data_IF_038225279169
#
_entry.id   IF_038225279169
#
_cell.length_a   1.000
_cell.length_b   1.000
_cell.length_c   1.000
_cell.angle_alpha   90.00
_cell.angle_beta   90.00
_cell.angle_gamma   90.00
#
_symmetry.space_group_name_H-M   'P 1'
#
loop_
_entity.id
_entity.type
_entity.pdbx_description
1 polymer ?
#
# COMPACT_ATOMS: atom_id res chain seq x y z
N UNK A 1 -27.86 49.72 -66.11
CA UNK A 1 -27.97 47.80 -66.16
C UNK A 1 -27.30 48.15 -64.58
N UNK A 2 -28.07 47.26 -63.45
CA UNK A 2 -28.06 46.43 -62.02
C UNK A 2 -27.96 45.38 -62.29
N UNK A 3 -26.72 44.42 -61.97
CA UNK A 3 -26.70 43.07 -62.18
C UNK A 3 -27.45 42.85 -60.72
N UNK A 4 -28.56 42.18 -60.47
CA UNK A 4 -29.04 41.31 -58.87
C UNK A 4 -28.04 39.87 -58.89
N UNK A 5 -27.61 39.95 -58.01
CA UNK A 5 -26.56 38.50 -57.76
C UNK A 5 -27.38 37.82 -56.12
N UNK A 6 -27.90 37.22 -56.77
CA UNK A 6 -28.85 36.49 -55.55
C UNK A 6 -27.64 35.36 -54.95
N UNK A 7 -26.76 35.72 -53.83
CA UNK A 7 -26.07 35.01 -53.19
C UNK A 7 -26.74 33.80 -52.13
N UNK A 8 -27.65 32.57 -52.42
CA UNK A 8 -27.65 31.50 -51.86
C UNK A 8 -27.10 31.21 -50.65
N UNK A 9 -26.91 31.38 -49.81
CA UNK A 9 -26.10 31.04 -48.23
C UNK A 9 -26.76 29.23 -48.07
N UNK A 10 -25.75 28.21 -48.27
CA UNK A 10 -26.55 26.74 -48.11
C UNK A 10 -26.79 27.05 -46.26
N UNK A 11 -28.22 26.65 -46.33
CA UNK A 11 -28.96 26.53 -45.33
C UNK A 11 -28.40 25.39 -44.66
N UNK A 12 -27.26 24.59 -44.21
CA UNK A 12 -26.76 23.99 -42.81
C UNK A 12 -27.98 22.92 -42.37
N UNK A 13 -28.55 22.23 -42.85
CA UNK A 13 -29.93 21.57 -41.90
C UNK A 13 -29.07 20.65 -41.02
N UNK A 14 -29.49 21.42 -39.92
CA UNK A 14 -28.99 20.55 -38.56
C UNK A 14 -29.88 19.25 -38.55
N UNK A 15 -29.08 18.25 -38.66
CA UNK A 15 -29.76 16.95 -38.62
C UNK A 15 -30.23 16.40 -36.76
N UNK A 16 -31.29 16.23 -36.74
CA UNK A 16 -31.40 15.95 -35.29
C UNK A 16 -31.32 14.73 -35.01
N UNK A 17 -30.52 14.12 -34.38
CA UNK A 17 -30.42 12.64 -33.80
C UNK A 17 -30.08 12.68 -32.16
N UNK A 18 -30.39 14.34 -31.42
CA UNK A 18 -30.91 14.40 -30.02
C UNK A 18 -30.71 13.76 -29.11
N UNK A 19 -31.53 12.85 -29.04
CA UNK A 19 -31.97 11.73 -27.67
C UNK A 19 -31.13 10.88 -27.95
N UNK A 20 -30.82 9.70 -29.35
CA UNK A 20 -30.26 8.87 -29.43
C UNK A 20 -28.69 9.25 -29.10
N UNK A 21 -28.39 9.89 -29.39
CA UNK A 21 -26.85 10.59 -29.32
C UNK A 21 -26.30 11.10 -27.98
N UNK A 22 -27.16 11.44 -27.27
CA UNK A 22 -27.07 11.66 -25.63
C UNK A 22 -27.40 10.06 -24.81
N UNK A 23 -28.06 9.80 -25.42
CA UNK A 23 -27.97 8.24 -24.47
C UNK A 23 -27.10 7.73 -24.95
N UNK A 24 -26.45 7.34 -26.01
CA UNK A 24 -25.16 6.90 -26.17
C UNK A 24 -24.14 7.47 -25.68
N UNK A 25 -24.19 8.88 -25.44
CA UNK A 25 -22.78 9.47 -24.84
C UNK A 25 -23.27 9.27 -23.71
N UNK A 26 -23.72 9.16 -22.63
CA UNK A 26 -24.64 8.68 -21.06
C UNK A 26 -23.77 7.26 -20.89
N UNK A 27 -24.27 6.22 -22.10
CA UNK A 27 -23.99 5.13 -21.80
C UNK A 27 -22.52 4.81 -22.06
N UNK A 28 -21.79 5.41 -22.54
CA UNK A 28 -20.06 5.63 -23.04
C UNK A 28 -19.53 5.90 -21.77
N UNK A 29 -20.13 6.81 -21.11
CA UNK A 29 -19.72 7.87 -19.72
C UNK A 29 -20.02 6.85 -18.72
N UNK A 30 -21.11 6.34 -18.51
CA UNK A 30 -20.92 5.66 -17.94
C UNK A 30 -20.38 3.97 -17.82
N UNK A 31 -20.07 3.85 -18.64
CA UNK A 31 -19.34 2.20 -19.37
C UNK A 31 -17.85 2.67 -18.61
N UNK A 32 -17.42 4.23 -18.75
CA UNK A 32 -15.66 4.66 -18.66
C UNK A 32 -15.93 4.93 -17.43
N UNK A 33 -16.60 5.25 -16.19
CA UNK A 33 -16.75 5.57 -14.92
C UNK A 33 -16.56 4.08 -14.10
N UNK A 34 -17.33 3.38 -14.58
CA UNK A 34 -17.31 2.37 -14.37
C UNK A 34 -15.62 1.85 -14.08
N UNK A 35 -14.86 1.51 -15.12
CA UNK A 35 -14.06 1.05 -15.63
C UNK A 35 -12.73 1.91 -14.60
N UNK A 36 -13.10 3.28 -14.32
CA UNK A 36 -12.30 3.67 -13.65
C UNK A 36 -12.29 3.79 -12.26
N UNK A 37 -13.68 3.51 -11.76
CA UNK A 37 -13.88 2.55 -10.07
C UNK A 37 -13.48 1.69 -10.05
N UNK A 38 -13.24 1.09 -11.30
CA UNK A 38 -12.49 -0.44 -10.68
C UNK A 38 -11.11 -0.31 -10.46
N UNK A 39 -10.01 0.89 -11.21
CA UNK A 39 -8.82 0.92 -11.68
C UNK A 39 -8.27 1.55 -9.81
N UNK A 40 -9.07 2.71 -9.37
CA UNK A 40 -9.16 3.25 -7.97
C UNK A 40 -9.40 2.66 -6.97
N UNK A 41 -9.74 1.15 -7.52
CA UNK A 41 -9.19 0.17 -5.96
C UNK A 41 -8.20 -0.63 -6.19
N UNK A 42 -7.09 -0.57 -6.92
CA UNK A 42 -6.33 -0.97 -7.29
C UNK A 42 -5.35 -0.09 -6.94
N UNK A 43 -5.28 1.52 -6.79
CA UNK A 43 -4.52 2.20 -6.90
C UNK A 43 -4.75 2.34 -4.93
N UNK A 44 -5.54 2.35 -4.72
CA UNK A 44 -5.30 2.82 -2.81
C UNK A 44 -4.71 1.59 -2.21
N UNK A 45 -5.09 0.54 -2.16
CA UNK A 45 -4.24 -0.81 -1.96
C UNK A 45 -2.87 -0.99 -2.13
N UNK A 46 -2.48 -0.51 -3.44
CA UNK A 46 -1.11 -0.01 -4.09
C UNK A 46 -0.20 0.72 -2.85
N UNK A 47 -0.94 2.09 -2.84
CA UNK A 47 -0.83 3.10 -1.91
C UNK A 47 -0.45 2.53 -0.45
N UNK A 48 -1.32 1.87 -0.02
CA UNK A 48 -0.92 1.09 1.38
C UNK A 48 0.06 -0.05 1.43
N UNK A 49 -0.61 -0.53 0.73
CA UNK A 49 1.12 -1.57 1.33
C UNK A 49 1.92 -0.44 0.70
N UNK A 50 2.73 0.46 0.01
CA UNK A 50 3.72 1.22 -0.13
C UNK A 50 4.19 1.82 1.14
N UNK A 51 2.52 2.45 1.61
CA UNK A 51 2.80 2.64 3.25
C UNK A 51 3.32 2.39 3.71
N UNK A 52 3.01 0.99 4.18
CA UNK A 52 3.51 0.49 5.26
C UNK A 52 4.53 -0.61 5.33
N UNK A 53 5.37 -0.87 3.91
CA UNK A 53 6.92 -0.89 3.74
C UNK A 53 7.22 0.18 4.10
N UNK A 54 7.55 1.26 4.05
CA UNK A 54 7.86 2.82 4.62
C UNK A 54 8.25 2.86 5.96
N UNK A 55 6.77 2.65 6.77
CA UNK A 55 6.43 2.02 8.31
C UNK A 55 7.60 1.17 8.78
N UNK A 56 7.46 0.32 7.92
CA UNK A 56 8.64 -0.68 8.60
C UNK A 56 9.85 -0.60 8.69
N UNK A 57 10.38 0.03 7.64
CA UNK A 57 11.77 0.25 6.99
C UNK A 57 11.96 1.51 8.65
N UNK A 58 11.25 2.13 8.72
CA UNK A 58 11.34 3.60 9.92
C UNK A 58 11.42 2.84 10.83
N UNK A 59 10.70 1.61 11.17
CA UNK A 59 10.98 0.93 12.56
C UNK A 59 11.88 0.52 12.76
N UNK A 60 12.29 -0.30 11.99
CA UNK A 60 13.55 -1.49 12.00
C UNK A 60 14.88 -0.44 11.98
N UNK A 61 15.31 1.06 11.19
CA UNK A 61 15.63 2.31 11.64
C UNK A 61 15.95 2.46 12.86
N UNK A 62 14.70 2.72 13.64
CA UNK A 62 15.12 3.26 14.78
C UNK A 62 15.36 2.34 16.13
N UNK A 63 14.97 1.03 15.65
CA UNK A 63 15.55 0.13 16.55
C UNK A 63 16.96 -0.10 16.71
N UNK A 64 17.74 -0.04 15.05
CA UNK A 64 19.21 -0.28 14.81
C UNK A 64 19.66 0.78 15.41
N UNK A 65 19.05 1.63 15.04
CA UNK A 65 19.85 3.34 15.47
C UNK A 65 19.52 3.16 17.27
N UNK A 66 18.51 2.73 18.14
CA UNK A 66 18.38 2.84 19.57
C UNK A 66 19.79 1.70 19.84
N UNK A 67 20.08 0.36 19.14
CA UNK A 67 21.19 -0.46 19.57
C UNK A 67 22.27 0.24 19.78
N UNK A 68 22.55 1.37 18.64
CA UNK A 68 24.07 1.79 18.48
C UNK A 68 24.13 3.06 19.69
N UNK A 69 22.91 3.66 19.91
CA UNK A 69 22.63 4.15 20.95
C UNK A 69 23.49 4.32 22.02
N UNK A 70 23.21 2.87 22.84
CA UNK A 70 22.47 2.29 23.77
C UNK A 70 23.62 0.71 23.32
N UNK A 71 25.18 1.02 23.66
CA UNK A 71 25.60 -0.41 22.78
C UNK A 71 25.71 -1.42 24.55
N UNK A 72 25.63 -0.68 25.45
CA UNK A 72 25.82 -1.55 26.98
C UNK A 72 24.60 -2.71 27.14
N UNK A 73 23.06 -1.98 26.53
CA UNK A 73 21.65 -2.46 26.58
C UNK A 73 21.80 -3.52 25.05
N UNK A 74 22.37 -3.38 24.31
CA UNK A 74 22.84 -4.08 23.25
C UNK A 74 23.35 -5.36 23.75
N UNK A 75 24.49 -5.32 24.25
CA UNK A 75 25.34 -6.38 24.63
C UNK A 75 24.57 -6.94 25.92
N UNK A 76 23.84 -6.26 27.11
CA UNK A 76 23.53 -7.14 27.62
C UNK A 76 21.68 -8.01 27.33
N UNK A 77 21.32 -7.69 25.65
CA UNK A 77 20.55 -8.22 25.06
C UNK A 77 18.97 -7.58 24.96
N UNK A 78 19.59 -6.16 25.45
CA UNK A 78 18.24 -5.15 25.44
C UNK A 78 16.81 -5.08 24.86
N UNK A 79 17.62 -5.70 23.33
CA UNK A 79 16.62 -5.65 22.35
C UNK A 79 16.35 -7.15 21.66
N UNK A 80 16.63 -7.87 22.01
CA UNK A 80 16.34 -9.38 22.24
C UNK A 80 14.83 -9.82 21.71
N UNK A 81 14.43 -10.92 21.11
CA UNK A 81 13.12 -10.66 21.04
C UNK A 81 12.54 -11.76 22.61
N UNK A 82 12.98 -12.09 23.09
CA UNK A 82 12.82 -12.36 24.68
C UNK A 82 12.91 -11.85 25.30
N UNK A 83 13.17 -10.72 25.36
CA UNK A 83 13.36 -9.58 26.42
C UNK A 83 11.99 -9.25 26.78
N UNK A 84 11.24 -8.94 28.41
CA UNK A 84 10.38 -8.71 28.78
C UNK A 84 10.39 -7.93 29.64
N UNK A 85 11.62 -7.46 30.22
CA UNK A 85 12.14 -6.46 30.84
C UNK A 85 12.38 -5.46 30.69
N UNK A 86 12.24 -5.48 29.13
CA UNK A 86 13.27 -4.06 28.08
C UNK A 86 11.97 -3.19 27.96
N UNK A 87 11.90 -1.94 28.48
CA UNK A 87 10.83 -1.23 28.55
C UNK A 87 10.73 -0.84 26.72
N UNK A 88 12.18 -0.23 26.24
CA UNK A 88 12.62 0.09 24.85
C UNK A 88 11.88 -0.91 23.94
N UNK A 89 12.21 -2.39 24.43
CA UNK A 89 12.20 -2.86 23.48
C UNK A 89 9.98 -3.34 23.26
N UNK A 90 9.61 -3.63 24.32
CA UNK A 90 8.07 -3.53 24.75
C UNK A 90 7.65 -2.46 23.72
N UNK A 91 7.96 -1.20 24.03
CA UNK A 91 7.40 0.07 23.42
C UNK A 91 7.50 -0.16 21.90
N UNK A 92 8.80 -0.83 21.49
CA UNK A 92 8.87 -0.93 20.03
C UNK A 92 7.96 -2.04 19.25
N UNK A 93 7.92 -3.00 20.36
CA UNK A 93 6.93 -4.24 19.72
C UNK A 93 5.36 -3.61 19.47
N UNK A 94 4.93 -2.84 20.45
CA UNK A 94 3.40 -2.24 20.70
C UNK A 94 3.58 -1.63 19.41
N UNK A 95 4.39 -0.60 19.22
CA UNK A 95 5.02 0.52 17.57
C UNK A 95 4.35 -0.15 16.68
N UNK A 96 5.14 -1.29 16.26
CA UNK A 96 5.42 -2.82 15.31
C UNK A 96 3.98 -2.94 15.08
N UNK A 97 3.05 -3.32 15.93
CA UNK A 97 1.60 -3.94 15.93
C UNK A 97 0.78 -2.69 15.84
N UNK A 98 0.95 -1.83 16.15
CA UNK A 98 -0.12 -0.36 15.80
C UNK A 98 0.08 0.52 14.58
N UNK A 99 1.55 0.31 14.06
CA UNK A 99 1.45 0.68 13.09
C UNK A 99 1.38 -0.43 11.69
N UNK A 100 1.92 -1.34 11.85
CA UNK A 100 1.62 -2.70 10.58
C UNK A 100 0.54 -3.60 10.55
N UNK A 101 -0.30 -3.87 11.78
CA UNK A 101 -1.25 -4.22 12.08
C UNK A 101 -1.42 -5.40 13.17
N UNK A 102 -2.28 -5.55 13.74
CA UNK A 102 -2.50 -6.63 14.67
C UNK A 102 -2.16 -7.95 14.67
N UNK A 103 -1.50 -8.56 13.58
CA UNK A 103 -0.44 -9.48 13.21
C UNK A 103 0.53 -9.33 13.05
N UNK A 104 1.16 -7.92 12.68
CA UNK A 104 2.45 -7.49 13.07
C UNK A 104 3.54 -8.14 13.69
N UNK A 105 4.55 -8.42 13.25
CA UNK A 105 5.47 -9.06 14.67
C UNK A 105 7.30 -8.70 14.24
N UNK A 106 7.97 -8.26 14.57
CA UNK A 106 9.24 -7.90 14.86
C UNK A 106 10.57 -9.09 15.80
N UNK A 107 11.02 -9.24 14.94
CA UNK A 107 12.12 -10.43 14.95
C UNK A 107 13.87 -9.46 14.99
N UNK A 108 14.58 -10.16 16.31
CA UNK A 108 15.79 -9.53 15.89
C UNK A 108 16.46 -11.19 15.90
N UNK A 109 17.91 -10.84 14.89
CA UNK A 109 18.67 -11.96 15.03
C UNK A 109 20.42 -11.70 15.26
N UNK A 110 20.70 -11.90 16.06
CA UNK A 110 22.54 -11.60 16.07
C UNK A 110 23.33 -12.47 15.86
N UNK A 111 23.89 -12.04 14.95
CA UNK A 111 25.45 -13.23 14.86
C UNK A 111 26.60 -12.39 14.23
N UNK A 112 27.69 -12.56 15.53
CA UNK A 112 29.15 -11.37 15.54
C UNK A 112 28.24 -10.46 15.82
N UNK A 113 29.01 -9.73 14.95
CA UNK A 113 28.97 -8.15 15.04
C UNK A 113 27.27 -7.72 13.79
N UNK A 114 26.90 -8.40 13.09
CA UNK A 114 25.42 -8.53 12.28
C UNK A 114 24.36 -8.77 12.88
N UNK A 115 23.58 -7.80 12.76
CA UNK A 115 22.21 -7.76 13.36
C UNK A 115 21.13 -7.46 12.24
N UNK A 116 20.28 -8.77 11.80
CA UNK A 116 19.16 -8.56 11.38
C UNK A 116 17.75 -8.22 12.03
N UNK A 117 17.14 -7.60 11.46
CA UNK A 117 16.28 -6.83 11.76
C UNK A 117 14.85 -7.43 11.02
N UNK A 118 14.11 -8.37 11.38
CA UNK A 118 12.76 -9.03 10.70
C UNK A 118 11.82 -8.58 11.05
N UNK A 119 11.00 -7.71 9.87
CA UNK A 119 9.38 -7.49 10.53
C UNK A 119 8.73 -8.25 9.58
N UNK A 120 7.60 -8.17 10.15
CA UNK A 120 6.73 -9.51 9.13
C UNK A 120 5.07 -8.78 9.71
N UNK A 121 4.44 -8.67 8.63
CA UNK A 121 2.79 -8.32 8.98
C UNK A 121 2.04 -9.18 7.18
N UNK A 122 0.92 -8.98 7.80
CA UNK A 122 -0.06 -9.53 7.48
C UNK A 122 -1.07 -8.25 6.18
N UNK A 123 -0.93 -8.40 4.61
CA UNK A 123 -1.97 -7.84 3.96
C UNK A 123 -3.54 -7.94 3.57
N UNK A 124 -3.82 -9.46 4.42
CA UNK A 124 -5.09 -9.79 3.72
C UNK A 124 -5.96 -9.20 3.51
N UNK A 125 -6.14 -8.01 4.19
CA UNK A 125 -7.07 -6.95 3.15
C UNK A 125 -7.41 -7.05 1.30
N UNK A 126 -6.02 -7.42 0.91
CA UNK A 126 -5.92 -7.19 -0.86
C UNK A 126 -6.25 -8.77 -1.18
N UNK A 127 -5.91 -9.91 -0.39
CA UNK A 127 -6.05 -11.21 -1.13
C UNK A 127 -7.21 -12.12 -0.64
N UNK A 128 -8.78 -12.17 -1.70
CA UNK A 128 -9.24 -12.77 -1.73
C UNK A 128 -9.00 -14.13 -1.82
N UNK A 129 -8.00 -14.99 -2.31
CA UNK A 129 -7.56 -16.18 -2.42
C UNK A 129 -5.96 -16.55 -2.09
N UNK A 130 -6.02 -17.08 -0.97
CA UNK A 130 -4.59 -17.84 -0.80
C UNK A 130 -3.53 -18.39 -1.96
N UNK A 131 -2.23 -18.53 -1.52
CA UNK A 131 -1.55 -19.53 -2.10
C UNK A 131 -1.73 -20.72 -3.30
N UNK A 132 -3.10 -20.60 -2.59
CA UNK A 132 -3.12 -22.37 -2.61
C UNK A 132 -4.89 -22.08 -3.85
N UNK A 133 -5.62 -21.24 -3.52
CA UNK A 133 -6.92 -20.86 -4.59
C UNK A 133 -7.38 -20.57 -3.37
N UNK A 134 -7.74 -20.90 -2.07
CA UNK A 134 -8.66 -20.78 -1.20
C UNK A 134 -9.03 -19.32 -0.56
N UNK A 135 -10.56 -19.15 -0.41
CA UNK A 135 -10.72 -17.96 0.55
C UNK A 135 -9.48 -17.41 1.55
N UNK A 136 -8.76 -16.52 1.33
CA UNK A 136 -7.76 -16.06 2.74
C UNK A 136 -8.28 -15.88 4.06
N UNK A 137 -8.18 -16.76 4.41
CA UNK A 137 -8.17 -16.34 6.29
C UNK A 137 -7.20 -15.38 6.76
N UNK A 138 -7.44 -14.62 7.78
CA UNK A 138 -6.55 -13.76 8.05
C UNK A 138 -4.76 -14.54 8.82
N UNK A 139 -4.83 -16.06 8.72
CA UNK A 139 -4.08 -16.58 9.42
C UNK A 139 -3.13 -17.20 8.30
N UNK A 140 -3.73 -17.42 7.28
CA UNK A 140 -3.17 -17.95 5.69
C UNK A 140 -2.24 -17.19 4.82
N UNK A 141 -3.25 -15.61 4.35
CA UNK A 141 -2.63 -14.77 3.45
C UNK A 141 -1.25 -14.40 3.65
N UNK A 142 -0.91 -14.38 2.17
CA UNK A 142 0.83 -13.86 2.10
C UNK A 142 1.48 -12.88 3.07
N UNK A 143 2.13 -13.36 3.70
CA UNK A 143 3.06 -12.21 5.54
C UNK A 143 4.24 -11.81 4.48
N UNK A 144 3.95 -10.29 4.35
CA UNK A 144 5.20 -9.31 3.70
C UNK A 144 6.29 -9.28 4.88
N UNK A 145 7.12 -9.61 4.32
CA UNK A 145 8.46 -9.55 5.26
C UNK A 145 9.42 -8.50 4.42
N UNK A 146 9.47 -7.68 5.98
CA UNK A 146 10.68 -6.87 5.52
C UNK A 146 12.04 -7.04 6.48
N UNK A 147 13.32 -7.27 5.72
CA UNK A 147 14.24 -7.69 6.37
C UNK A 147 15.69 -6.25 6.42
N UNK A 148 16.08 -6.42 7.46
CA UNK A 148 16.84 -5.04 7.32
C UNK A 148 18.53 -5.27 8.55
N UNK A 149 19.48 -5.41 7.59
CA UNK A 149 20.56 -6.42 7.93
C UNK A 149 21.61 -4.68 8.73
N UNK A 150 22.15 -5.07 9.23
CA UNK A 150 23.11 -3.80 9.71
C UNK A 150 24.40 -4.37 10.69
N UNK A 151 25.67 -4.15 10.48
CA UNK A 151 26.60 -4.21 11.77
C UNK A 151 26.57 -3.56 12.77
N UNK A 152 26.65 -3.55 14.03
CA UNK A 152 26.67 -2.98 14.95
C UNK A 152 28.28 -3.31 16.16
#
# INVERSE_FOLDING_TARGET
MPRDGKYHLPKNRQSGSTLIEVLIAMFVIAVGLLGVAGMMTYTTKGNHSAYLRSQASFLAYDLADAMRASPADFLDGGFDNDCTSCAYRQTWNGRVISELGDTARGSVIRTGNEVTISLTWNDSRGELLDGQGNEATGIDAANNVFEFKTEI
#
